data_IF_803713720229
#
_entry.id   IF_803713720229
#
_cell.length_a   1.000
_cell.length_b   1.000
_cell.length_c   1.000
_cell.angle_alpha   90.00
_cell.angle_beta   90.00
_cell.angle_gamma   90.00
#
_symmetry.space_group_name_H-M   'P 1'
#
loop_
_entity.id
_entity.type
_entity.pdbx_description
1 polymer ?
#
# COMPACT_ATOMS: atom_id res chain seq x y z
N UNK A 1 -0.24 -10.79 37.40
CA UNK A 1 1.07 -10.00 36.16
C UNK A 1 -0.08 -9.96 34.74
N UNK A 2 0.03 -9.17 34.56
CA UNK A 2 -0.59 -8.61 33.10
C UNK A 2 -0.11 -9.81 32.16
N UNK A 3 -0.87 -10.51 31.21
CA UNK A 3 0.06 -11.17 30.41
C UNK A 3 0.47 -10.46 29.07
N UNK A 4 1.59 -10.32 28.76
CA UNK A 4 3.10 -10.16 27.92
C UNK A 4 1.87 -10.48 26.40
N UNK A 5 1.04 -9.56 25.88
CA UNK A 5 -0.71 -9.97 24.87
C UNK A 5 0.60 -10.57 23.46
N UNK A 6 1.90 -9.38 23.59
CA UNK A 6 2.85 -9.54 21.82
C UNK A 6 3.36 -11.19 22.31
N UNK A 7 3.97 -11.74 23.58
CA UNK A 7 4.59 -12.83 23.32
C UNK A 7 3.53 -13.63 24.07
N UNK A 8 2.22 -13.52 24.36
CA UNK A 8 1.58 -14.80 24.31
C UNK A 8 0.73 -14.98 22.83
N UNK A 9 0.66 -14.13 21.69
CA UNK A 9 0.03 -13.91 20.86
C UNK A 9 1.26 -14.72 20.22
N UNK A 10 2.54 -14.57 20.48
CA UNK A 10 4.03 -14.84 19.28
C UNK A 10 3.40 -16.69 19.75
N UNK A 11 3.20 -17.00 20.68
CA UNK A 11 3.42 -18.53 21.21
C UNK A 11 2.15 -19.10 20.42
N UNK A 12 0.93 -18.26 20.70
CA UNK A 12 -0.42 -19.35 20.22
C UNK A 12 -1.10 -18.57 19.58
N UNK A 13 -0.50 -17.37 18.65
CA UNK A 13 -1.36 -16.98 17.65
C UNK A 13 -1.15 -17.04 16.13
N UNK A 14 -1.94 -17.04 15.17
CA UNK A 14 -1.81 -17.72 13.61
C UNK A 14 -1.80 -16.69 12.76
N UNK A 15 -0.75 -16.47 11.59
CA UNK A 15 -0.90 -15.09 10.76
C UNK A 15 -2.20 -15.33 10.17
N UNK A 16 -2.95 -14.26 10.21
CA UNK A 16 -4.35 -13.86 9.73
C UNK A 16 -3.58 -13.78 7.81
N UNK A 17 -3.83 -15.01 7.31
CA UNK A 17 -3.52 -15.02 5.62
C UNK A 17 -5.21 -14.25 5.09
N UNK A 18 -4.76 -13.82 4.10
CA UNK A 18 -6.07 -12.85 2.90
C UNK A 18 -6.30 -14.54 2.81
N UNK A 19 -8.11 -14.12 2.34
CA UNK A 19 -9.09 -15.74 2.28
C UNK A 19 -8.67 -16.09 0.77
N UNK A 20 -7.91 -15.54 0.01
CA UNK A 20 -7.65 -16.58 -1.36
C UNK A 20 -6.24 -17.20 -1.23
N UNK A 21 -5.46 -17.29 0.03
CA UNK A 21 -4.19 -18.08 0.25
C UNK A 21 -4.88 -19.34 0.66
N UNK A 22 -4.50 -20.63 0.13
CA UNK A 22 -5.11 -21.59 0.95
C UNK A 22 -4.30 -22.14 1.77
N UNK A 23 -4.85 -22.58 2.80
CA UNK A 23 -4.37 -23.36 3.82
C UNK A 23 -2.80 -24.30 3.77
N UNK A 24 -2.78 -25.04 2.95
CA UNK A 24 -1.91 -26.03 2.74
C UNK A 24 -0.78 -25.05 2.04
N UNK A 25 -0.99 -23.66 1.09
CA UNK A 25 0.22 -23.04 0.78
C UNK A 25 0.48 -22.13 2.31
N UNK A 26 -0.58 -21.67 3.23
CA UNK A 26 0.13 -21.08 4.04
C UNK A 26 1.14 -21.86 5.03
N UNK A 27 1.08 -23.38 5.09
CA UNK A 27 2.21 -24.18 5.78
C UNK A 27 3.45 -24.05 5.28
N UNK A 28 3.70 -23.30 4.37
CA UNK A 28 5.17 -23.25 2.92
C UNK A 28 5.38 -22.12 3.40
N UNK A 29 4.67 -21.05 3.46
CA UNK A 29 4.93 -19.72 3.88
C UNK A 29 5.49 -19.49 5.36
N UNK A 30 6.87 -19.36 4.93
CA UNK A 30 7.58 -18.78 6.54
C UNK A 30 6.83 -17.38 7.19
N UNK A 31 6.49 -17.28 8.09
CA UNK A 31 6.04 -15.83 8.51
C UNK A 31 7.03 -14.49 7.84
N UNK A 32 8.23 -14.96 7.99
CA UNK A 32 9.36 -14.22 7.56
C UNK A 32 9.56 -13.29 6.07
N UNK A 33 8.71 -14.47 5.32
CA UNK A 33 8.02 -13.88 3.97
C UNK A 33 7.24 -13.30 3.70
N UNK A 34 6.44 -13.49 4.65
CA UNK A 34 5.19 -12.58 4.28
C UNK A 34 5.24 -11.22 5.19
N UNK A 35 6.62 -10.29 5.13
CA UNK A 35 6.66 -9.13 5.30
C UNK A 35 7.69 -8.44 4.75
N UNK A 36 7.61 -7.24 4.09
CA UNK A 36 8.79 -6.53 3.70
C UNK A 36 9.60 -6.51 4.32
N UNK A 37 11.15 -6.41 3.54
CA UNK A 37 12.45 -6.70 3.92
C UNK A 37 12.60 -5.37 4.58
N UNK A 38 12.13 -4.03 4.73
CA UNK A 38 12.20 -3.11 5.61
C UNK A 38 10.85 -2.52 6.65
N UNK A 39 10.11 -4.06 7.05
CA UNK A 39 9.45 -3.88 8.03
C UNK A 39 9.83 -3.61 9.60
N UNK A 40 9.62 -3.15 10.45
CA UNK A 40 10.27 -2.48 11.53
C UNK A 40 8.95 -2.58 12.76
N UNK A 41 8.18 -2.19 12.58
CA UNK A 41 7.08 -2.01 13.93
C UNK A 41 6.01 -2.95 13.84
N UNK A 42 6.10 -4.25 14.97
CA UNK A 42 4.92 -5.12 15.06
C UNK A 42 3.54 -3.99 14.92
N UNK A 43 2.07 -4.42 13.93
CA UNK A 43 1.15 -3.69 14.05
C UNK A 43 0.16 -3.89 12.79
N UNK A 44 0.43 -4.71 11.84
CA UNK A 44 -0.42 -4.49 10.47
C UNK A 44 -1.02 -5.96 10.81
N UNK A 45 -2.38 -6.39 10.50
CA UNK A 45 -2.44 -7.68 10.19
C UNK A 45 -2.55 -8.31 9.06
N UNK A 46 -2.34 -7.33 8.19
CA UNK A 46 -1.73 -7.63 6.81
C UNK A 46 -0.57 -7.29 6.06
N UNK A 47 0.46 -7.57 5.40
CA UNK A 47 1.48 -7.11 4.73
C UNK A 47 1.07 -5.96 3.40
N UNK A 48 1.81 -5.19 3.41
CA UNK A 48 1.41 -4.58 2.28
C UNK A 48 2.12 -4.63 1.18
N UNK A 49 1.26 -6.26 0.17
CA UNK A 49 2.17 -6.86 -0.46
C UNK A 49 2.87 -6.01 -1.43
N UNK A 50 2.67 -5.02 -2.06
CA UNK A 50 3.50 -4.03 -3.36
C UNK A 50 4.64 -4.13 -2.68
N UNK A 51 5.21 -3.86 -1.45
CA UNK A 51 6.60 -4.11 -0.93
C UNK A 51 7.12 -5.30 -0.67
N UNK A 52 6.65 -6.29 -1.48
CA UNK A 52 7.02 -8.00 -1.23
C UNK A 52 7.99 -8.07 -2.50
N UNK A 53 8.08 -7.16 -3.71
CA UNK A 53 8.52 -7.14 -4.51
C UNK A 53 9.78 -7.15 -4.34
N UNK A 54 10.31 -6.32 -3.46
CA UNK A 54 11.70 -5.15 -3.01
C UNK A 54 12.55 -6.41 -2.63
N UNK A 55 14.03 -6.56 -2.88
CA UNK A 55 14.86 -7.53 -2.21
C UNK A 55 15.56 -6.33 -1.68
N UNK A 56 16.24 -6.75 -0.45
CA UNK A 56 17.63 -5.75 -0.17
C UNK A 56 19.07 -5.52 -1.43
N UNK A 57 19.16 -6.30 -2.28
CA UNK A 57 19.86 -5.84 -3.47
C UNK A 57 19.13 -5.11 -4.05
N UNK A 58 17.91 -4.93 -4.61
CA UNK A 58 16.82 -4.31 -5.54
C UNK A 58 17.20 -2.40 -4.96
N UNK A 59 16.94 -2.77 -3.22
CA UNK A 59 17.24 -0.97 -2.78
C UNK A 59 18.47 -0.52 -2.45
N UNK A 60 19.74 -1.26 -2.76
CA UNK A 60 20.89 -0.96 -2.59
C UNK A 60 20.96 -0.39 -3.71
N UNK A 61 20.34 -0.86 -4.76
CA UNK A 61 20.52 -0.62 -6.63
C UNK A 61 20.21 0.67 -6.83
N UNK A 62 18.79 0.78 -5.70
CA UNK A 62 18.13 2.07 -5.95
C UNK A 62 18.49 3.73 -5.79
N UNK A 63 19.20 3.04 -3.96
CA UNK A 63 20.60 3.89 -3.15
C UNK A 63 21.32 4.60 -4.32
N UNK A 64 22.18 3.28 -4.66
CA UNK A 64 22.97 3.77 -5.62
C UNK A 64 22.71 4.69 -6.88
N UNK A 65 21.57 4.56 -7.54
CA UNK A 65 21.08 5.66 -8.28
C UNK A 65 21.05 6.98 -7.79
N UNK A 66 21.37 7.14 -6.76
CA UNK A 66 20.97 8.68 -5.55
C UNK A 66 19.25 8.96 -5.64
N UNK A 67 18.39 7.65 -5.79
CA UNK A 67 17.19 7.49 -5.29
C UNK A 67 16.73 7.40 -3.88
N UNK A 68 16.36 8.11 -3.14
CA UNK A 68 16.16 8.64 -1.62
C UNK A 68 14.73 7.59 -1.73
N UNK A 69 14.93 7.05 0.16
CA UNK A 69 13.64 6.34 0.29
C UNK A 69 12.96 7.29 1.66
N UNK A 70 11.88 6.75 1.82
CA UNK A 70 11.48 7.07 3.03
C UNK A 70 10.40 5.84 3.33
N UNK A 71 9.94 6.23 4.55
CA UNK A 71 8.93 4.99 5.71
C UNK A 71 7.94 5.87 6.10
N UNK A 72 6.70 4.92 5.56
CA UNK A 72 5.11 5.05 6.61
C UNK A 72 5.40 4.08 7.30
N UNK A 73 4.77 4.28 8.64
CA UNK A 73 4.16 3.23 9.31
C UNK A 73 2.95 2.86 8.73
N UNK A 74 2.41 1.80 8.97
CA UNK A 74 0.76 1.56 8.83
C UNK A 74 0.39 0.19 9.83
N UNK A 75 -0.84 0.81 10.25
CA UNK A 75 -1.73 -0.84 11.06
C UNK A 75 -2.74 -0.88 10.18
N UNK A 76 -2.35 -1.93 9.34
CA UNK A 76 -3.56 -2.00 8.46
C UNK A 76 -4.16 -3.40 8.71
N UNK A 77 -5.61 -3.12 9.08
CA UNK A 77 -6.89 -4.11 9.42
C UNK A 77 -7.56 -4.87 8.58
N UNK A 78 -8.13 -6.36 8.18
CA UNK A 78 -8.37 -6.91 7.96
C UNK A 78 -9.53 -6.26 6.59
N UNK A 79 -10.26 -4.75 7.06
CA UNK A 79 -10.98 -4.20 6.13
C UNK A 79 -10.53 -3.60 4.94
N UNK A 80 -9.45 -3.78 4.41
CA UNK A 80 -8.22 -3.40 3.30
C UNK A 80 -9.50 -4.58 2.29
N UNK A 81 -9.08 -5.67 2.64
CA UNK A 81 -9.80 -6.61 1.59
C UNK A 81 -11.23 -6.63 1.11
N UNK A 82 -12.02 -6.26 1.61
CA UNK A 82 -13.33 -6.38 2.00
C UNK A 82 -13.66 -5.75 0.42
N UNK A 83 -15.35 -6.42 0.01
CA UNK A 83 -15.72 -5.89 -1.51
C UNK A 83 -16.00 -4.87 -1.16
N UNK A 84 -16.67 -3.91 -2.22
CA UNK A 84 -17.68 -2.97 -1.82
C UNK A 84 -19.07 -3.25 -2.04
N UNK A 85 -19.38 -3.31 -0.99
CA UNK A 85 -21.14 -3.45 -0.60
C UNK A 85 -22.21 -2.63 -1.03
N UNK A 86 -22.01 -1.70 -1.62
CA UNK A 86 -22.77 -0.93 -1.87
C UNK A 86 -23.26 -0.40 -3.49
N UNK A 87 -24.41 -0.28 -4.10
CA UNK A 87 -24.75 0.08 -5.27
C UNK A 87 -24.24 1.56 -5.44
N UNK A 88 -24.17 2.57 -4.79
CA UNK A 88 -24.20 3.81 -4.37
C UNK A 88 -22.62 4.12 -3.88
N UNK A 89 -21.58 3.62 -4.85
CA UNK A 89 -20.03 4.40 -4.66
C UNK A 89 -19.89 5.14 -3.55
N UNK A 90 -20.47 6.54 -3.35
CA UNK A 90 -20.53 7.47 -2.86
C UNK A 90 -20.57 7.09 -1.36
N UNK A 91 -21.33 6.48 -1.05
CA UNK A 91 -22.22 5.78 0.11
C UNK A 91 -21.03 4.80 0.67
N UNK A 92 -19.91 4.28 0.08
CA UNK A 92 -19.17 3.48 0.70
C UNK A 92 -18.27 4.18 2.02
N UNK A 93 -18.12 3.65 3.31
CA UNK A 93 -17.51 3.65 4.03
C UNK A 93 -16.58 2.71 4.17
N UNK A 94 -15.26 3.27 3.86
CA UNK A 94 -14.03 2.38 3.96
C UNK A 94 -13.73 2.33 5.66
N UNK A 95 -12.90 1.12 5.66
CA UNK A 95 -12.12 0.74 7.15
C UNK A 95 -11.39 1.73 7.40
N UNK A 96 -11.25 2.12 8.63
CA UNK A 96 -10.23 3.23 9.40
C UNK A 96 -8.83 2.27 9.08
N UNK A 97 -7.75 3.18 8.64
CA UNK A 97 -6.50 2.70 8.86
C UNK A 97 -5.50 3.69 9.60
N UNK A 98 -4.90 3.04 10.39
CA UNK A 98 -3.75 4.12 10.93
C UNK A 98 -2.16 4.24 10.67
N UNK A 99 -1.96 4.97 10.92
CA UNK A 99 -0.93 5.93 9.58
C UNK A 99 0.01 6.53 10.91
N UNK A 100 1.59 6.74 10.54
CA UNK A 100 2.23 7.21 11.35
C UNK A 100 3.42 8.04 9.98
N UNK A 101 3.21 8.95 9.88
CA UNK A 101 4.48 9.52 9.11
C UNK A 101 5.66 10.54 9.57
N UNK A 102 6.99 9.84 10.28
CA UNK A 102 7.86 11.00 11.08
C UNK A 102 8.08 12.18 10.03
N UNK A 103 9.14 12.99 11.09
CA UNK A 103 8.76 14.14 10.79
C UNK A 103 10.09 14.12 9.26
N UNK A 104 11.12 13.38 9.62
CA UNK A 104 12.16 12.99 8.53
C UNK A 104 11.47 12.64 7.43
N UNK A 105 10.42 11.65 7.05
CA UNK A 105 9.97 11.42 6.29
C UNK A 105 9.33 12.71 5.54
N UNK A 106 8.33 13.57 6.28
CA UNK A 106 7.66 14.68 6.22
C UNK A 106 8.55 15.52 5.52
N UNK A 107 9.93 15.98 6.01
CA UNK A 107 11.25 16.61 5.37
C UNK A 107 11.61 16.66 4.32
N UNK A 108 11.72 14.92 3.77
CA UNK A 108 12.17 14.55 2.76
C UNK A 108 11.42 14.57 1.41
N UNK A 109 10.11 14.44 1.86
CA UNK A 109 8.92 14.59 0.99
C UNK A 109 8.82 15.74 0.63
N UNK A 110 8.52 16.85 1.68
CA UNK A 110 8.97 18.04 1.23
C UNK A 110 10.34 18.58 0.24
N UNK A 111 11.53 18.35 0.58
CA UNK A 111 12.66 18.85 -0.03
C UNK A 111 12.46 17.81 -1.44
N UNK A 112 11.83 16.76 -1.97
CA UNK A 112 11.87 16.15 -3.00
C UNK A 112 10.80 17.26 -3.64
N UNK A 113 9.37 17.78 -3.05
CA UNK A 113 9.14 18.45 -4.15
C UNK A 113 9.35 19.62 -4.39
N UNK A 114 9.95 20.05 -3.23
CA UNK A 114 10.74 21.79 -3.76
C UNK A 114 11.72 21.89 -4.70
N UNK A 115 12.29 20.54 -4.95
CA UNK A 115 13.57 20.34 -5.79
C UNK A 115 12.96 19.95 -7.36
N UNK A 116 11.19 19.11 -7.41
CA UNK A 116 11.27 19.03 -8.58
C UNK A 116 11.14 17.57 -8.92
N UNK A 117 11.59 17.28 -7.84
CA UNK A 117 11.56 15.62 -8.01
C UNK A 117 10.35 14.86 -7.38
N UNK A 118 10.14 13.65 -8.02
CA UNK A 118 9.17 12.48 -8.06
C UNK A 118 8.87 12.15 -6.73
N UNK A 119 7.65 11.91 -6.01
CA UNK A 119 7.39 11.08 -5.08
C UNK A 119 6.54 9.75 -5.36
N UNK A 120 7.35 8.49 -5.40
CA UNK A 120 6.30 7.06 -6.01
C UNK A 120 5.88 6.66 -4.57
N UNK A 121 4.95 6.08 -4.50
CA UNK A 121 4.33 5.57 -3.53
C UNK A 121 4.19 4.23 -3.65
N UNK A 122 4.66 3.51 -2.85
CA UNK A 122 4.64 1.25 -3.36
C UNK A 122 3.77 1.10 -1.74
N UNK A 123 2.72 0.82 -3.15
CA UNK A 123 1.23 -0.06 -2.28
C UNK A 123 0.29 1.27 -2.69
N UNK A 124 -1.04 1.15 -2.33
CA UNK A 124 -2.22 1.59 -2.56
C UNK A 124 -2.84 2.35 -0.91
N UNK A 125 -2.05 1.51 0.34
CA UNK A 125 -1.93 1.99 1.58
C UNK A 125 -1.32 3.29 2.08
N UNK A 126 0.13 2.88 1.60
CA UNK A 126 1.25 4.18 1.52
C UNK A 126 0.43 5.02 0.87
N UNK A 127 0.31 5.36 -0.67
CA UNK A 127 -0.68 6.12 -1.06
C UNK A 127 -1.72 7.37 -0.41
N UNK A 128 -2.89 6.09 0.18
CA UNK A 128 -3.66 6.95 1.19
C UNK A 128 -3.12 7.10 2.12
N UNK A 129 -2.22 6.93 3.15
CA UNK A 129 -1.71 7.61 4.14
C UNK A 129 -0.88 9.00 4.05
N UNK A 130 -0.35 9.09 2.60
CA UNK A 130 0.09 10.21 1.99
C UNK A 130 -0.90 11.43 1.72
N UNK A 131 -1.95 10.71 0.95
CA UNK A 131 -3.06 11.74 0.54
C UNK A 131 -3.59 11.96 1.54
N UNK A 132 -4.28 11.48 2.60
CA UNK A 132 -4.73 12.04 3.65
C UNK A 132 -3.73 12.99 4.90
N UNK A 133 -2.31 12.79 4.77
CA UNK A 133 -1.86 13.61 5.62
C UNK A 133 -1.28 14.99 4.51
N UNK A 134 -1.55 14.62 3.10
CA UNK A 134 -1.41 16.28 2.20
C UNK A 134 -2.13 17.33 2.79
N UNK A 135 -0.97 18.42 2.62
CA UNK A 135 -1.66 19.64 2.54
C UNK A 135 -1.66 20.14 1.60
N UNK A 136 -2.84 21.65 0.95
CA UNK A 136 -3.03 22.11 0.19
C UNK A 136 -1.73 22.34 -1.14
N UNK A 137 -0.75 22.59 -0.24
CA UNK A 137 0.67 22.79 -1.12
C UNK A 137 1.13 21.02 -1.62
N UNK A 138 0.55 20.23 -1.68
CA UNK A 138 0.86 19.15 -1.95
C UNK A 138 2.04 18.25 -1.07
N UNK A 139 2.14 19.05 0.32
CA UNK A 139 3.31 18.52 1.57
C UNK A 139 2.42 17.68 2.49
N UNK A 140 3.11 16.57 3.03
CA UNK A 140 2.63 15.51 3.94
C UNK A 140 2.87 16.58 5.24
N UNK A 141 2.27 15.89 6.17
CA UNK A 141 2.50 16.22 7.70
C UNK A 141 3.16 15.11 8.39
N UNK A 142 4.27 15.11 9.39
CA UNK A 142 4.40 14.59 10.28
C UNK A 142 3.61 14.58 11.05
N UNK A 143 2.64 13.46 11.75
CA UNK A 143 1.57 12.96 12.34
C UNK A 143 1.76 11.32 12.60
N UNK A 144 0.92 11.26 13.53
CA UNK A 144 0.14 9.70 14.10
C UNK A 144 -1.35 9.88 14.08
N UNK A 145 -1.97 9.47 13.06
CA UNK A 145 -3.16 9.48 12.42
C UNK A 145 -4.35 8.52 12.14
N UNK A 146 -5.51 8.46 12.09
CA UNK A 146 -6.40 7.36 11.00
C UNK A 146 -7.10 8.03 9.86
N UNK A 147 -7.00 7.38 8.62
CA UNK A 147 -7.63 7.41 7.47
C UNK A 147 -8.14 6.42 7.19
N UNK A 148 -9.37 7.40 6.90
CA UNK A 148 -10.88 6.38 6.04
C UNK A 148 -10.93 7.06 4.29
N UNK A 149 -9.81 7.35 3.83
CA UNK A 149 -9.88 8.03 2.68
C UNK A 149 -10.13 7.10 1.96
N UNK A 150 -11.24 7.72 1.18
CA UNK A 150 -11.97 6.69 0.04
C UNK A 150 -11.38 7.95 -1.37
N UNK A 151 -10.60 6.52 -2.38
CA UNK A 151 -10.02 7.40 -3.42
C UNK A 151 -10.51 6.70 -4.38
N UNK A 152 -11.32 7.45 -5.41
CA UNK A 152 -12.21 6.97 -6.35
C UNK A 152 -11.85 8.35 -7.84
N UNK A 153 -12.46 7.79 -9.09
CA UNK A 153 -12.08 8.57 -10.48
C UNK A 153 -13.08 9.56 -9.68
N UNK A 154 -11.98 11.18 -10.18
CA UNK A 154 -12.21 12.09 -10.15
C UNK A 154 -11.82 13.32 -8.77
N UNK A 155 -11.18 12.14 -8.17
CA UNK A 155 -9.86 12.70 -6.86
C UNK A 155 -8.57 13.41 -7.26
N UNK A 156 -8.28 14.25 -6.76
CA UNK A 156 -7.38 14.53 -7.39
C UNK A 156 -5.97 14.50 -6.07
N UNK A 157 -4.94 14.12 -6.75
CA UNK A 157 -3.65 13.87 -5.82
C UNK A 157 -3.08 14.73 -5.74
N UNK A 158 -2.08 14.69 -4.59
CA UNK A 158 -1.57 16.14 -4.02
C UNK A 158 -0.60 15.91 -3.67
N UNK A 159 0.03 14.84 -2.82
CA UNK A 159 1.20 13.91 -2.51
C UNK A 159 2.15 13.29 -3.15
N UNK A 160 1.65 12.69 -4.29
CA UNK A 160 1.84 11.46 -4.75
C UNK A 160 1.99 11.63 -6.46
N UNK A 161 3.22 11.67 -7.28
CA UNK A 161 3.27 11.90 -8.25
C UNK A 161 3.50 10.27 -9.36
N UNK A 162 3.58 9.09 -8.66
CA UNK A 162 3.93 7.68 -9.02
C UNK A 162 3.27 6.37 -8.23
N UNK A 163 3.01 5.65 -8.44
CA UNK A 163 2.29 4.28 -7.75
C UNK A 163 3.42 3.14 -8.08
N UNK A 164 3.86 2.23 -7.44
CA UNK A 164 3.74 0.74 -7.33
C UNK A 164 2.74 0.20 -6.78
N UNK A 165 2.34 -0.96 -7.22
CA UNK A 165 0.81 -1.62 -6.99
C UNK A 165 1.18 -2.99 -7.18
N UNK A 166 0.07 -3.98 -6.61
CA UNK A 166 -0.07 -4.94 -7.70
C UNK A 166 -1.52 -5.19 -8.66
N UNK A 167 -1.70 -6.27 -9.29
CA UNK A 167 -2.87 -6.12 -9.90
C UNK A 167 -3.75 -6.44 -8.98
N UNK A 168 -5.27 -5.72 -8.66
CA UNK A 168 -5.93 -5.64 -7.87
C UNK A 168 -7.47 -6.88 -8.86
N UNK A 169 -8.24 -6.83 -7.89
CA UNK A 169 -9.67 -7.65 -8.04
C UNK A 169 -10.58 -6.69 -9.07
N UNK A 170 -11.27 -6.97 -9.85
CA UNK A 170 -12.57 -6.38 -10.62
C UNK A 170 -13.76 -5.92 -9.68
N UNK A 171 -14.28 -4.93 -9.45
CA UNK A 171 -14.86 -4.25 -8.20
C UNK A 171 -14.43 -4.28 -7.27
N UNK A 172 -13.18 -3.90 -7.03
CA UNK A 172 -12.24 -3.83 -5.85
C UNK A 172 -12.35 -1.87 -5.56
N UNK A 173 -12.05 -1.55 -4.46
CA UNK A 173 -11.89 -0.41 -4.07
C UNK A 173 -10.52 0.70 -4.37
N UNK A 174 -9.35 -0.65 -4.53
CA UNK A 174 -8.17 -0.77 -4.95
C UNK A 174 -7.99 -0.34 -6.32
N UNK A 175 -8.46 -1.41 -6.95
CA UNK A 175 -8.84 -0.98 -8.44
C UNK A 175 -10.07 0.45 -8.87
N UNK A 176 -10.24 1.19 -7.92
CA UNK A 176 -11.03 2.68 -8.06
C UNK A 176 -9.92 3.77 -8.57
N UNK A 177 -9.03 3.27 -6.66
CA UNK A 177 -7.91 4.07 -6.80
C UNK A 177 -7.16 4.10 -7.83
N UNK A 178 -6.85 3.20 -7.76
CA UNK A 178 -6.21 2.73 -9.41
C UNK A 178 -6.17 3.51 -10.99
N UNK A 179 -7.74 3.48 -10.87
CA UNK A 179 -8.50 3.68 -11.96
C UNK A 179 -8.50 5.37 -11.53
N UNK A 180 -8.33 6.12 -10.64
CA UNK A 180 -8.81 7.78 -9.67
C UNK A 180 -7.02 8.10 -10.74
N UNK A 181 -5.88 7.08 -10.06
CA UNK A 181 -4.79 8.05 -9.93
C UNK A 181 -4.49 7.97 -12.28
N UNK A 182 -4.38 6.64 -12.62
CA UNK A 182 -4.10 6.35 -14.33
C UNK A 182 -5.25 6.85 -15.21
N UNK A 183 -6.52 7.18 -14.54
CA UNK A 183 -7.74 6.82 -15.30
C UNK A 183 -8.25 5.56 -16.12
N UNK A 184 -9.85 5.75 -16.02
CA UNK A 184 -10.49 3.94 -16.36
C UNK A 184 -10.19 3.52 -17.37
N UNK A 185 -9.79 4.16 -18.04
CA UNK A 185 -9.72 3.32 -19.79
C UNK A 185 -8.49 2.78 -19.63
N UNK A 186 -7.49 3.59 -19.65
CA UNK A 186 -5.92 3.29 -19.59
C UNK A 186 -5.66 2.01 -18.32
N UNK A 187 -6.18 1.87 -17.74
CA UNK A 187 -6.21 0.72 -16.68
C UNK A 187 -6.79 -0.39 -16.83
N UNK A 188 -7.94 0.21 -17.53
CA UNK A 188 -8.79 -1.51 -18.24
C UNK A 188 -7.65 -1.82 -19.76
N UNK A 189 -7.62 -1.19 -20.47
CA UNK A 189 -6.60 -1.81 -21.35
C UNK A 189 -5.33 -2.21 -20.58
N UNK A 190 -4.68 -1.79 -19.83
CA UNK A 190 -3.37 -2.35 -19.05
C UNK A 190 -3.83 -3.96 -17.89
N UNK A 191 -4.99 -3.84 -17.96
CA UNK A 191 -5.57 -5.27 -17.64
C UNK A 191 -5.65 -6.06 -18.75
N UNK A 192 -6.24 -5.78 -19.74
CA UNK A 192 -6.50 -6.58 -20.53
C UNK A 192 -4.89 -7.45 -21.27
N UNK A 193 -4.21 -6.38 -21.13
CA UNK A 193 -2.65 -6.91 -22.05
C UNK A 193 -2.15 -7.48 -20.90
N UNK A 194 -2.21 -7.14 -19.91
CA UNK A 194 -1.65 -8.42 -18.14
C UNK A 194 -2.39 -9.40 -18.52
N UNK A 195 -3.64 -9.93 -18.83
CA UNK A 195 -4.29 -10.82 -19.13
C UNK A 195 -3.75 -11.77 -20.20
N UNK A 196 -3.43 -10.88 -21.07
CA UNK A 196 -3.36 -11.87 -22.75
C UNK A 196 -1.70 -12.10 -22.56
N UNK A 197 -0.87 -11.80 -21.39
CA UNK A 197 0.43 -11.57 -21.31
C UNK A 197 0.99 -12.76 -20.41
N UNK A 198 -0.14 -12.95 -19.62
CA UNK A 198 -0.36 -14.06 -18.67
C UNK A 198 0.69 -13.38 -17.55
N UNK A 199 0.14 -12.38 -17.39
CA UNK A 199 0.68 -11.99 -15.91
C UNK A 199 0.12 -12.74 -14.43
N UNK A 200 0.57 -12.42 -13.10
CA UNK A 200 -0.01 -13.20 -12.43
C UNK A 200 -0.46 -12.21 -11.35
N UNK A 201 -1.67 -12.20 -10.78
CA UNK A 201 -2.72 -10.87 -10.14
C UNK A 201 -2.54 -11.42 -8.93
N UNK A 202 -3.39 -10.47 -7.93
CA UNK A 202 -2.89 -10.54 -6.25
C UNK A 202 -1.69 -10.42 -5.44
N UNK A 203 -1.76 -10.68 -4.43
CA UNK A 203 -0.66 -10.40 -3.36
C UNK A 203 0.51 -10.79 -3.64
N UNK A 204 0.38 -11.83 -4.20
CA UNK A 204 1.97 -12.87 -4.83
C UNK A 204 2.25 -13.01 -6.33
N UNK A 205 1.27 -12.15 -7.12
CA UNK A 205 1.30 -11.73 -8.53
C UNK A 205 2.30 -11.12 -8.86
N UNK A 206 2.21 -10.39 -9.81
CA UNK A 206 3.39 -9.46 -10.26
C UNK A 206 2.52 -7.81 -10.09
N UNK A 207 3.61 -6.88 -10.33
CA UNK A 207 3.65 -5.24 -9.74
C UNK A 207 3.65 -4.50 -11.34
N UNK A 208 2.77 -3.84 -11.23
CA UNK A 208 2.74 -2.92 -11.87
C UNK A 208 3.45 -1.34 -11.01
N UNK A 209 4.03 -0.37 -12.25
CA UNK A 209 4.66 1.12 -11.68
C UNK A 209 3.65 1.64 -12.69
N UNK A 210 2.99 2.90 -11.82
CA UNK A 210 2.53 3.89 -12.71
C UNK A 210 3.35 4.91 -13.24
N UNK A 211 3.15 5.80 -13.79
CA UNK A 211 4.00 7.19 -13.85
C UNK A 211 3.28 8.10 -14.72
N UNK A 212 3.32 9.14 -14.54
CA UNK A 212 2.75 9.99 -15.42
C UNK A 212 4.03 10.35 -16.59
#
# INVERSE_FOLDING_TARGET
>A
PALDLIAYLGEHGELPLPPYIRKEEAATLHSERYQTVFAKEPGAIAAPTAGLHFTRELLSKIEAAGVKTATVTLHVGMGTFLPVRTDNIVEHKMHTEWYEISEETAELHKATRESGGRVIAIGTTSMRALESSAQRNGVVTSEQAETDIFIFPGYEFLAVDGLLTNFHLPKSTLLMLVSAFCGRERILEAYKVAVEEGYRFFSYGDAMLILD
#
